data_IF_275905132105
#
_entry.id   IF_275905132105
#
_cell.length_a   1.000
_cell.length_b   1.000
_cell.length_c   1.000
_cell.angle_alpha   90.00
_cell.angle_beta   90.00
_cell.angle_gamma   90.00
#
_symmetry.space_group_name_H-M   'P 1'
#
loop_
_entity.id
_entity.type
_entity.pdbx_description
1 polymer ?
#
# COMPACT_ATOMS: atom_id res chain seq x y z
N UNK A 1 14.94 -5.77 -11.78
CA UNK A 1 13.90 -5.34 -10.81
C UNK A 1 12.13 -5.20 -10.83
N UNK A 2 12.44 -5.96 -11.73
CA UNK A 2 10.70 -6.15 -11.70
C UNK A 2 10.00 -6.07 -10.39
N UNK A 3 11.01 -7.40 -9.76
CA UNK A 3 9.82 -8.13 -8.21
C UNK A 3 10.12 -7.24 -7.43
N UNK A 4 10.32 -5.82 -6.95
CA UNK A 4 10.40 -4.98 -6.14
C UNK A 4 8.81 -4.27 -6.04
N UNK A 5 8.72 -3.50 -7.69
CA UNK A 5 6.98 -2.86 -7.56
C UNK A 5 5.78 -4.09 -7.02
N UNK A 6 6.15 -5.49 -7.62
CA UNK A 6 5.04 -6.67 -7.51
C UNK A 6 4.86 -6.87 -5.81
N UNK A 7 6.27 -6.50 -4.98
CA UNK A 7 6.31 -6.73 -3.44
C UNK A 7 5.94 -5.97 -3.12
N UNK A 8 5.81 -4.35 -3.93
CA UNK A 8 5.24 -3.43 -3.08
C UNK A 8 3.29 -3.40 -2.90
N UNK A 9 3.24 -3.56 -4.72
CA UNK A 9 1.38 -3.91 -4.69
C UNK A 9 1.15 -5.32 -3.52
N UNK A 10 1.72 -5.50 -3.86
CA UNK A 10 1.31 -7.30 -2.76
C UNK A 10 1.05 -6.68 -1.46
N UNK A 11 2.24 -6.09 -0.47
CA UNK A 11 2.54 -5.22 0.44
C UNK A 11 1.19 -4.43 0.73
N UNK A 12 0.66 -3.64 -0.42
CA UNK A 12 -0.53 -2.52 -0.73
C UNK A 12 -2.11 -3.67 -0.52
N UNK A 13 -1.87 -4.59 -1.02
CA UNK A 13 -3.03 -5.33 -1.09
C UNK A 13 -2.71 -5.63 0.57
N UNK A 14 -1.66 -6.95 1.35
CA UNK A 14 -1.74 -7.69 2.16
C UNK A 14 -2.26 -6.32 3.42
N UNK A 15 -2.12 -5.01 2.96
CA UNK A 15 -2.00 -3.49 4.03
C UNK A 15 -4.03 -3.22 4.24
N UNK A 16 -4.50 -3.64 2.73
CA UNK A 16 -5.87 -3.53 2.72
C UNK A 16 -6.23 -4.59 3.53
N UNK A 17 -5.92 -5.97 3.40
CA UNK A 17 -6.50 -6.91 3.87
C UNK A 17 -6.40 -7.02 5.30
N UNK A 18 -4.90 -6.66 5.67
CA UNK A 18 -4.72 -6.72 7.31
C UNK A 18 -5.90 -5.79 7.78
N UNK A 19 -6.39 -4.40 7.50
CA UNK A 19 -6.86 -3.69 7.76
C UNK A 19 -8.42 -3.51 8.12
N UNK A 20 -8.92 -4.91 6.92
CA UNK A 20 -10.40 -5.00 7.26
C UNK A 20 -10.34 -6.15 8.11
N UNK A 21 -8.80 -7.22 8.39
CA UNK A 21 -9.21 -8.67 9.17
C UNK A 21 -8.79 -7.61 10.70
N UNK A 22 -8.00 -6.75 10.73
CA UNK A 22 -8.00 -5.79 12.22
C UNK A 22 -8.96 -5.48 12.56
N UNK A 23 -10.16 -4.92 12.09
CA UNK A 23 -10.94 -4.04 11.42
C UNK A 23 -12.45 -5.07 12.79
N UNK A 24 -12.46 -6.39 11.62
CA UNK A 24 -13.03 -7.46 12.19
C UNK A 24 -12.66 -7.80 13.34
N UNK A 25 -11.57 -8.10 13.57
CA UNK A 25 -10.89 -8.97 14.97
C UNK A 25 -10.97 -7.67 16.16
N UNK A 26 -10.87 -6.84 16.25
CA UNK A 26 -11.21 -5.24 17.41
C UNK A 26 -12.40 -5.14 17.27
N UNK A 27 -13.23 -5.31 16.60
CA UNK A 27 -14.85 -4.83 16.65
C UNK A 27 -15.26 -6.20 17.14
N UNK A 28 -14.22 -7.10 17.63
CA UNK A 28 -15.23 -8.88 17.76
C UNK A 28 -14.23 -9.08 19.63
N UNK A 29 -13.45 -7.91 19.88
CA UNK A 29 -12.80 -7.67 21.01
C UNK A 29 -12.92 -6.61 22.13
N UNK A 30 -13.35 -5.37 21.32
CA UNK A 30 -12.63 -4.31 22.09
C UNK A 30 -13.07 -2.98 20.78
N UNK A 31 -14.12 -2.61 21.07
CA UNK A 31 -15.09 -1.74 19.54
C UNK A 31 -14.81 -0.19 19.49
N UNK A 32 -14.03 0.23 20.91
CA UNK A 32 -14.92 1.56 21.22
C UNK A 32 -13.70 3.22 20.61
N UNK A 33 -12.34 2.91 20.73
CA UNK A 33 -10.97 3.83 20.81
C UNK A 33 -9.91 3.70 19.99
N UNK A 34 -9.62 2.31 19.55
CA UNK A 34 -8.75 1.81 19.17
C UNK A 34 -9.04 2.27 17.33
N UNK A 35 -9.61 1.65 16.70
CA UNK A 35 -9.57 1.65 15.57
C UNK A 35 -9.52 2.90 15.09
N UNK A 36 -9.76 4.03 15.77
CA UNK A 36 -9.18 5.84 14.68
C UNK A 36 -7.70 5.83 14.58
N UNK A 37 -7.16 5.90 15.41
CA UNK A 37 -5.72 6.08 15.61
C UNK A 37 -5.01 4.88 14.10
N UNK A 38 -5.47 4.24 14.53
CA UNK A 38 -4.95 2.34 13.20
C UNK A 38 -5.41 3.07 12.38
N UNK A 39 -6.34 3.20 11.49
CA UNK A 39 -6.94 3.69 10.21
C UNK A 39 -6.03 5.04 9.82
N UNK A 40 -6.01 6.52 10.79
CA UNK A 40 -4.93 7.33 9.88
C UNK A 40 -3.49 7.32 9.94
N UNK A 41 -2.91 6.16 10.41
CA UNK A 41 -1.32 5.39 10.23
C UNK A 41 -1.33 4.55 9.16
N UNK A 42 -2.37 3.93 9.05
CA UNK A 42 -2.39 3.00 7.89
C UNK A 42 -2.70 3.89 6.40
N UNK A 43 -3.44 4.91 6.71
CA UNK A 43 -3.63 5.53 5.36
C UNK A 43 -2.46 6.46 4.72
N UNK A 44 -1.74 7.02 5.71
CA UNK A 44 0.15 7.26 5.18
C UNK A 44 0.77 6.61 4.63
N UNK A 45 0.53 5.24 5.61
CA UNK A 45 1.26 3.82 5.06
C UNK A 45 1.49 3.50 3.76
N UNK A 46 -0.27 3.47 2.66
CA UNK A 46 -0.28 2.92 2.10
C UNK A 46 -0.44 4.20 0.93
N UNK A 47 -0.09 5.08 1.03
CA UNK A 47 -0.53 6.58 0.68
C UNK A 47 1.56 6.65 0.19
N UNK A 48 2.23 6.39 0.81
CA UNK A 48 3.52 6.28 0.51
C UNK A 48 4.05 5.05 -0.31
N UNK A 49 2.89 4.05 0.29
CA UNK A 49 3.67 2.87 -1.35
C UNK A 49 3.19 2.70 -2.59
N UNK A 50 2.00 3.61 -2.87
CA UNK A 50 1.56 3.79 -3.71
C UNK A 50 2.41 4.72 -4.73
N UNK A 51 2.65 5.63 -4.03
CA UNK A 51 3.78 6.86 -4.62
C UNK A 51 5.24 6.30 -5.23
N UNK A 52 5.20 5.32 -4.09
CA UNK A 52 6.55 4.50 -4.96
C UNK A 52 6.17 3.95 -5.81
N UNK A 53 5.20 3.43 -5.69
CA UNK A 53 4.52 2.43 -7.51
C UNK A 53 4.36 3.27 -8.14
N UNK A 54 4.05 4.84 -8.09
CA UNK A 54 3.58 5.33 -9.08
C UNK A 54 4.87 6.09 -9.61
N UNK A 55 6.31 5.92 -9.06
CA UNK A 55 7.09 6.95 -9.12
C UNK A 55 8.19 5.99 -10.02
N UNK A 56 8.04 4.42 -9.53
CA UNK A 56 8.61 3.28 -10.19
C UNK A 56 7.86 3.01 -11.63
N UNK A 57 6.89 2.86 -12.03
CA UNK A 57 6.19 2.90 -13.02
C UNK A 57 6.54 4.45 -13.85
N UNK A 58 6.42 5.38 -13.47
CA UNK A 58 6.72 6.63 -14.29
C UNK A 58 7.94 6.67 -15.25
N UNK A 59 8.96 5.88 -13.88
CA UNK A 59 10.68 6.04 -14.02
C UNK A 59 10.70 4.86 -15.58
N UNK A 60 9.96 3.56 -15.16
CA UNK A 60 10.07 2.31 -15.92
C UNK A 60 9.33 2.73 -17.62
N UNK A 61 8.10 3.87 -17.68
CA UNK A 61 7.43 4.49 -18.85
C UNK A 61 8.66 5.07 -19.57
N UNK A 62 9.06 5.91 -18.59
CA UNK A 62 10.16 6.63 -18.96
C UNK A 62 11.16 6.23 -19.75
N UNK A 63 11.94 5.37 -19.31
CA UNK A 63 12.94 4.37 -19.86
C UNK A 63 13.10 3.40 -20.98
N UNK A 64 11.69 3.21 -20.99
CA UNK A 64 11.14 2.69 -22.08
C UNK A 64 10.77 3.35 -23.50
N UNK A 65 10.19 4.55 -23.04
CA UNK A 65 10.13 5.49 -24.00
C UNK A 65 11.32 6.06 -24.50
N UNK A 66 12.31 6.14 -24.05
CA UNK A 66 13.35 6.55 -24.38
C UNK A 66 14.55 5.49 -24.66
N UNK A 67 14.18 4.14 -24.46
CA UNK A 67 14.68 3.01 -25.27
C UNK A 67 14.20 2.65 -26.93
N UNK A 68 13.23 3.75 -27.43
CA UNK A 68 12.65 3.86 -28.86
C UNK A 68 13.64 4.73 -30.10
N UNK A 69 14.25 5.00 -29.83
CA UNK A 69 14.98 5.75 -30.92
C UNK A 69 15.89 5.38 -31.04
#
# INVERSE_FOLDING_TARGET
DFTKPISLSLRLFKNIIASELVVVVFISLVPSVVPIPVMFLRLITSGTQALIFVTLGAVYLSESMEGHH
#
